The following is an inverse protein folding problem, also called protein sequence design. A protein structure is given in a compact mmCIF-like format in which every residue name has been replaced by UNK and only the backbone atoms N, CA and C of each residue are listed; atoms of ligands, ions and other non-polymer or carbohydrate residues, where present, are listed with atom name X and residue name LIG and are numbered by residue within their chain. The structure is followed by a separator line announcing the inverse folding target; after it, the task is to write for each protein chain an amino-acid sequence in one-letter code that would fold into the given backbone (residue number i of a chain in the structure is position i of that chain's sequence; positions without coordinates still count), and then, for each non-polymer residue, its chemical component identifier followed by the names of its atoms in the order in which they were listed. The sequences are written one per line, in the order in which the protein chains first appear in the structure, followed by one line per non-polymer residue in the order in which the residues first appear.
data_IF_473131799764
#
_entry.id   IF_473131799764
#
_cell.length_a   1.000
_cell.length_b   1.000
_cell.length_c   1.000
_cell.angle_alpha   90.00
_cell.angle_beta   90.00
_cell.angle_gamma   90.00
#
_symmetry.space_group_name_H-M   'P 1'
#
loop_
_entity.id
_entity.type
_entity.pdbx_description
1 polymer ?
#
# COMPACT_ATOMS: atom_id res chain seq x y z
N UNK A 1 -16.34 31.48 40.54
CA UNK A 1 -17.05 30.87 39.82
C UNK A 1 -16.55 30.45 38.32
N UNK A 2 -16.04 30.95 37.55
CA UNK A 2 -15.59 31.00 36.05
C UNK A 2 -14.45 30.00 36.31
N UNK A 3 -13.27 29.34 37.06
CA UNK A 3 -12.12 28.61 37.55
C UNK A 3 -12.74 27.45 37.36
N UNK A 4 -13.76 26.80 38.25
CA UNK A 4 -14.49 26.33 38.69
C UNK A 4 -15.40 25.51 37.41
N UNK A 5 -15.66 26.40 36.70
CA UNK A 5 -16.29 25.95 35.20
C UNK A 5 -15.60 25.67 34.29
N UNK A 6 -14.18 25.78 34.65
CA UNK A 6 -13.37 25.42 33.37
C UNK A 6 -11.98 24.55 33.71
N UNK A 7 -12.10 24.08 34.92
CA UNK A 7 -11.49 23.07 35.76
C UNK A 7 -12.34 21.92 35.52
N UNK A 8 -13.87 21.83 35.55
CA UNK A 8 -14.78 20.84 35.41
C UNK A 8 -15.28 20.68 33.88
N UNK A 9 -14.80 21.26 32.92
CA UNK A 9 -14.92 21.52 31.41
C UNK A 9 -14.03 20.43 30.95
N UNK A 10 -12.49 20.87 31.73
CA UNK A 10 -10.72 20.26 31.69
C UNK A 10 -11.34 18.57 32.02
N UNK A 11 -11.82 18.70 32.99
CA UNK A 11 -12.13 17.52 33.88
C UNK A 11 -12.73 16.50 32.38
N UNK A 12 -14.36 17.19 32.04
CA UNK A 12 -15.00 16.42 31.27
C UNK A 12 -14.51 15.85 29.91
N UNK A 13 -13.54 16.98 29.11
CA UNK A 13 -12.82 16.92 27.63
C UNK A 13 -12.23 15.95 27.63
N UNK A 14 -10.98 15.66 29.18
CA UNK A 14 -10.29 14.73 29.72
C UNK A 14 -10.93 13.04 29.57
N UNK A 15 -11.94 12.82 30.08
CA UNK A 15 -12.64 11.89 30.08
C UNK A 15 -13.52 11.61 28.66
N UNK A 16 -13.98 12.90 28.28
CA UNK A 16 -14.16 12.12 26.71
C UNK A 16 -13.22 11.78 25.77
N UNK A 17 -11.94 12.39 25.86
CA UNK A 17 -10.30 12.18 25.48
C UNK A 17 -10.49 10.49 25.28
N UNK A 18 -10.21 9.83 26.94
CA UNK A 18 -10.22 9.14 27.38
C UNK A 18 -11.06 7.97 26.73
N UNK A 19 -12.42 8.06 26.83
CA UNK A 19 -13.53 6.94 26.40
C UNK A 19 -13.61 7.16 24.95
N UNK A 20 -13.04 8.09 24.17
CA UNK A 20 -12.65 8.27 22.34
C UNK A 20 -11.56 7.39 22.15
N UNK A 21 -10.45 7.36 23.57
CA UNK A 21 -8.91 6.91 22.93
C UNK A 21 -9.28 5.50 23.45
N UNK A 22 -10.25 4.80 24.15
CA UNK A 22 -10.55 3.65 24.50
C UNK A 22 -11.33 2.52 23.93
N UNK A 23 -12.69 3.88 23.14
CA UNK A 23 -13.30 3.12 22.06
C UNK A 23 -12.58 3.03 20.60
N UNK A 24 -11.38 3.37 20.41
CA UNK A 24 -10.66 3.81 19.32
C UNK A 24 -9.69 2.49 19.87
N UNK A 25 -9.32 2.17 20.81
CA UNK A 25 -8.37 0.74 21.42
C UNK A 25 -8.80 -0.24 21.36
N UNK A 26 -10.48 -0.40 21.78
CA UNK A 26 -11.33 -1.28 21.81
C UNK A 26 -11.59 -1.95 19.71
N UNK A 27 -11.71 -0.80 18.91
CA UNK A 27 -11.95 -1.02 17.97
C UNK A 27 -10.95 -1.22 16.67
N UNK A 28 -9.43 -1.08 17.46
CA UNK A 28 -8.67 -1.38 16.35
C UNK A 28 -8.24 -3.09 17.09
N UNK A 29 -8.39 -3.25 18.81
CA UNK A 29 -8.61 -4.58 18.86
C UNK A 29 -9.86 -5.67 18.24
N UNK A 30 -10.93 -5.45 17.63
CA UNK A 30 -11.77 -5.65 16.74
C UNK A 30 -11.67 -5.62 15.83
N UNK A 31 -10.63 -5.23 15.47
CA UNK A 31 -10.01 -4.65 13.68
C UNK A 31 -9.09 -6.06 13.63
N UNK A 32 -8.08 -6.18 14.72
CA UNK A 32 -7.16 -7.41 14.98
C UNK A 32 -7.18 -8.78 15.42
N UNK A 33 -8.68 -8.40 15.60
CA UNK A 33 -9.56 -9.77 16.09
C UNK A 33 -9.72 -10.60 14.76
N UNK A 34 -10.20 -9.14 13.58
CA UNK A 34 -11.30 -9.96 12.66
C UNK A 34 -10.92 -8.61 11.41
N UNK A 35 -9.64 -8.82 10.75
CA UNK A 35 -9.23 -7.76 9.55
C UNK A 35 -10.13 -7.69 8.37
N UNK A 36 -11.67 -8.09 8.37
CA UNK A 36 -12.38 -7.57 7.48
C UNK A 36 -13.74 -6.80 8.21
N UNK A 37 -13.30 -6.26 9.52
CA UNK A 37 -14.25 -5.23 10.10
C UNK A 37 -13.67 -3.42 9.49
N UNK A 38 -14.77 -3.24 8.73
CA UNK A 38 -14.58 -1.71 7.99
C UNK A 38 -15.77 -0.84 9.18
N UNK A 39 -14.91 0.10 9.62
CA UNK A 39 -15.85 1.03 10.74
C UNK A 39 -17.04 1.18 9.61
N UNK A 40 -18.32 1.55 10.09
CA UNK A 40 -19.35 1.87 10.17
C UNK A 40 -19.29 3.52 10.60
N UNK A 41 -19.04 4.61 9.25
CA UNK A 41 -19.25 5.83 9.57
C UNK A 41 -20.73 6.10 9.72
N UNK A 42 -21.44 7.23 9.98
CA UNK A 42 -23.09 7.84 10.13
C UNK A 42 -22.81 8.90 9.03
N UNK A 43 -23.42 8.98 8.11
CA UNK A 43 -23.09 10.18 7.35
C UNK A 43 -23.01 11.64 7.18
N UNK A 44 -23.49 12.13 8.88
CA UNK A 44 -22.82 12.66 10.19
C UNK A 44 -21.43 13.16 9.81
N UNK A 45 -20.85 12.14 10.03
CA UNK A 45 -19.49 12.58 10.50
C UNK A 45 -18.93 12.70 9.16
N UNK A 46 -19.46 12.39 8.01
CA UNK A 46 -18.73 13.04 6.59
C UNK A 46 -18.96 14.27 6.54
N UNK A 47 -19.61 14.71 6.47
CA UNK A 47 -20.71 16.09 6.60
C UNK A 47 -19.87 16.72 6.98
N UNK A 48 -20.25 16.36 8.39
CA UNK A 48 -18.58 17.20 9.35
C UNK A 48 -17.48 17.37 8.84
N UNK A 49 -16.58 16.70 8.62
CA UNK A 49 -15.14 16.36 8.22
C UNK A 49 -15.00 16.85 6.79
N UNK A 50 -16.29 17.06 6.27
CA UNK A 50 -15.62 17.41 4.49
C UNK A 50 -16.36 19.08 4.33
N UNK A 51 -17.16 19.78 5.48
CA UNK A 51 -17.71 20.94 5.78
C UNK A 51 -19.50 20.71 4.69
N UNK A 52 -19.81 19.55 4.53
CA UNK A 52 -21.19 19.36 3.28
C UNK A 52 -20.65 19.33 2.19
N UNK A 53 -19.18 17.83 2.08
CA UNK A 53 -18.77 17.97 0.87
C UNK A 53 -17.91 18.95 -0.42
N UNK A 54 -17.55 20.30 0.43
CA UNK A 54 -17.37 21.83 -0.10
C UNK A 54 -16.34 21.21 -1.08
N UNK A 55 -16.20 21.99 -2.17
CA UNK A 55 -15.35 21.99 -3.11
C UNK A 55 -14.10 22.58 -2.05
N UNK A 56 -13.73 23.14 -1.45
CA UNK A 56 -13.02 23.63 -0.66
C UNK A 56 -11.65 22.31 -0.06
N UNK A 57 -12.80 21.30 -0.11
CA UNK A 57 -12.07 20.14 0.31
C UNK A 57 -12.03 18.91 -0.57
N UNK A 58 -12.66 19.72 -1.56
CA UNK A 58 -12.63 18.43 -2.43
C UNK A 58 -10.83 18.28 -3.43
N UNK A 59 -10.44 17.27 -3.44
CA UNK A 59 -9.07 17.04 -3.69
C UNK A 59 -9.23 16.67 -5.54
N UNK A 60 -10.24 15.66 -5.96
CA UNK A 60 -10.28 15.70 -7.29
C UNK A 60 -11.47 14.49 -7.67
N UNK A 61 -12.10 14.50 -8.92
CA UNK A 61 -12.58 14.00 -9.32
C UNK A 61 -11.48 12.09 -9.91
N UNK A 62 -12.41 11.58 -10.03
CA UNK A 62 -11.64 9.96 -10.39
C UNK A 62 -12.89 9.52 -11.10
N UNK A 63 -12.58 8.13 -12.18
CA UNK A 63 -13.51 7.26 -12.96
C UNK A 63 -14.04 6.62 -11.55
N UNK A 64 -13.72 6.32 -10.25
CA UNK A 64 -13.98 5.56 -8.94
C UNK A 64 -14.88 5.88 -8.14
N UNK A 65 -15.09 7.83 -8.46
CA UNK A 65 -16.04 8.83 -7.65
C UNK A 65 -14.66 10.01 -7.22
N UNK A 66 -16.08 10.80 -6.13
CA UNK A 66 -15.19 12.03 -5.91
C UNK A 66 -14.20 12.17 -4.49
N UNK A 67 -13.28 12.58 -4.31
CA UNK A 67 -12.44 12.61 -2.95
C UNK A 67 -12.35 13.58 -2.18
N UNK A 68 -12.65 13.65 -1.12
CA UNK A 68 -12.67 14.72 -0.51
C UNK A 68 -11.19 14.49 0.84
N UNK A 69 -10.84 15.68 0.99
CA UNK A 69 -10.28 15.67 2.38
C UNK A 69 -10.75 16.82 3.60
N UNK A 70 -10.77 15.52 4.37
CA UNK A 70 -11.67 15.66 5.60
C UNK A 70 -10.74 15.24 7.25
N UNK A 71 -11.12 15.76 8.13
CA UNK A 71 -10.76 15.24 9.47
C UNK A 71 -12.03 14.97 9.90
N UNK A 72 -11.74 13.72 10.91
CA UNK A 72 -12.46 12.66 11.67
C UNK A 72 -11.44 12.32 12.48
N UNK A 73 -12.03 12.56 13.94
CA UNK A 73 -11.90 12.29 15.21
C UNK A 73 -10.28 13.25 15.31
N UNK A 74 -9.92 14.23 15.12
CA UNK A 74 -8.75 14.54 14.56
C UNK A 74 -7.71 14.01 13.91
N UNK A 75 -8.23 12.71 12.93
CA UNK A 75 -7.22 12.56 11.93
C UNK A 75 -7.55 12.48 10.76
N UNK A 76 -6.78 13.06 10.23
CA UNK A 76 -6.72 13.49 8.27
C UNK A 76 -7.45 12.29 7.77
N UNK A 77 -8.23 12.26 7.22
CA UNK A 77 -8.20 11.09 5.99
C UNK A 77 -9.23 11.45 4.41
N UNK A 78 -8.74 11.04 3.56
CA UNK A 78 -9.22 11.06 2.33
C UNK A 78 -10.97 10.27 2.67
N UNK A 79 -11.81 10.96 1.94
CA UNK A 79 -13.13 10.61 1.57
C UNK A 79 -14.18 9.88 0.62
N UNK A 80 -13.84 9.03 -0.14
CA UNK A 80 -14.25 8.70 -1.43
C UNK A 80 -15.69 8.35 -1.35
N UNK A 81 -16.60 9.25 -2.16
CA UNK A 81 -17.65 9.20 -2.71
C UNK A 81 -18.06 8.57 -3.79
N UNK A 82 -18.50 7.13 -3.73
CA UNK A 82 -18.38 6.16 -5.05
C UNK A 82 -19.10 6.33 -6.16
N UNK A 83 -18.81 6.39 -7.01
CA UNK A 83 -19.46 6.55 -8.42
C UNK A 83 -20.74 6.07 -8.53
N UNK A 84 -20.98 4.73 -8.09
CA UNK A 84 -22.03 3.76 -7.82
C UNK A 84 -21.92 2.91 -6.50
N UNK A 85 -23.10 2.34 -6.42
CA UNK A 85 -23.15 1.63 -5.61
C UNK A 85 -22.38 0.34 -5.96
N UNK A 86 -22.10 -0.03 -6.69
CA UNK A 86 -21.24 -1.54 -7.74
C UNK A 86 -20.06 -1.55 -7.01
N UNK A 87 -19.50 -0.41 -7.78
CA UNK A 87 -18.32 -0.07 -7.04
C UNK A 87 -17.76 -0.20 -6.10
N UNK A 88 -18.68 0.82 -5.22
CA UNK A 88 -18.65 0.43 -3.62
C UNK A 88 -18.66 -0.82 -2.79
N UNK A 89 -19.25 -1.62 -3.35
CA UNK A 89 -19.23 -2.94 -3.10
C UNK A 89 -18.40 -3.94 -3.80
N UNK A 90 -17.67 -3.51 -4.55
CA UNK A 90 -16.96 -4.37 -5.24
C UNK A 90 -15.57 -3.92 -4.53
N UNK A 91 -15.44 -2.55 -4.22
CA UNK A 91 -14.04 -2.16 -3.69
C UNK A 91 -14.15 -2.61 -1.97
N UNK A 92 -15.33 -2.94 -1.19
CA UNK A 92 -15.42 -2.97 0.14
C UNK A 92 -15.12 -4.68 0.03
N UNK A 93 -15.87 -5.43 -0.89
CA UNK A 93 -15.14 -7.08 -1.19
C UNK A 93 -13.90 -7.29 -1.31
N UNK A 94 -13.35 -6.45 -2.46
CA UNK A 94 -11.89 -6.47 -2.33
C UNK A 94 -10.99 -6.17 -1.20
N UNK A 95 -11.23 -5.10 -0.47
CA UNK A 95 -10.18 -4.34 0.54
C UNK A 95 -10.49 -5.32 1.94
N UNK A 96 -11.38 -6.44 2.14
CA UNK A 96 -11.41 -7.83 2.55
C UNK A 96 -10.91 -8.73 2.40
N UNK A 97 -9.66 -8.63 1.51
CA UNK A 97 -9.24 -10.03 1.05
C UNK A 97 -8.30 -9.96 1.75
N UNK A 98 -7.32 -8.77 2.50
CA UNK A 98 -6.52 -8.45 3.33
C UNK A 98 -5.74 -7.25 3.16
N UNK A 99 -4.65 -6.89 4.23
CA UNK A 99 -3.77 -5.67 4.46
C UNK A 99 -2.15 -6.11 3.79
N UNK A 100 -1.97 -4.77 3.43
CA UNK A 100 -0.18 -4.71 3.12
C UNK A 100 0.29 -3.41 3.13
N UNK A 101 1.41 -3.20 3.92
CA UNK A 101 2.19 -2.08 4.01
C UNK A 101 2.14 -1.09 2.68
N UNK A 102 2.50 -1.74 1.61
CA UNK A 102 2.39 -0.78 0.34
C UNK A 102 0.97 -1.07 -0.52
N UNK A 103 -0.40 -1.62 0.19
CA UNK A 103 -1.57 -1.11 -0.15
C UNK A 103 -2.40 0.51 0.60
N UNK A 104 -2.92 0.77 -0.29
CA UNK A 104 -3.64 1.47 1.20
C UNK A 104 -4.95 1.61 2.20
N UNK A 105 -4.93 1.99 3.20
CA UNK A 105 -5.47 1.61 4.18
C UNK A 105 -6.72 2.26 4.49
N UNK A 106 -7.69 1.21 3.59
CA UNK A 106 -9.45 1.49 3.99
C UNK A 106 -9.70 1.79 5.90
N UNK A 107 -10.15 2.46 6.66
CA UNK A 107 -10.36 2.61 7.73
C UNK A 107 -11.64 2.41 8.58
N UNK A 108 -12.52 2.92 7.00
CA UNK A 108 -13.95 2.66 7.49
C UNK A 108 -15.03 3.15 6.15
N UNK A 109 -15.92 3.06 6.10
CA UNK A 109 -16.64 2.99 5.04
C UNK A 109 -17.94 3.46 5.65
N UNK A 110 -19.03 4.41 4.70
CA UNK A 110 -20.21 4.79 4.77
C UNK A 110 -21.30 4.64 3.83
N UNK A 111 -22.13 3.57 4.24
CA UNK A 111 -22.80 2.66 3.64
C UNK A 111 -24.32 3.24 2.98
N UNK A 112 -24.73 4.84 3.91
CA UNK A 112 -25.96 5.39 3.12
C UNK A 112 -25.57 6.38 2.20
N UNK A 113 -24.16 6.28 1.48
CA UNK A 113 -23.67 7.31 0.45
C UNK A 113 -22.40 6.64 -0.31
N UNK A 114 -22.60 5.44 -0.02
CA UNK A 114 -21.86 4.44 -0.85
C UNK A 114 -20.25 5.33 -0.77
N UNK A 115 -19.42 5.64 0.95
CA UNK A 115 -18.42 6.33 1.09
C UNK A 115 -17.43 5.52 1.45
N UNK A 116 -16.24 5.54 1.36
CA UNK A 116 -15.16 4.88 1.89
C UNK A 116 -13.72 6.35 2.00
N UNK A 117 -13.54 5.27 3.61
CA UNK A 117 -12.77 6.30 4.07
C UNK A 117 -11.52 5.62 4.51
N UNK A 118 -10.12 6.84 3.91
CA UNK A 118 -8.92 5.86 3.79
C UNK A 118 -7.65 6.89 4.66
N UNK A 119 -6.73 6.54 5.32
CA UNK A 119 -5.35 7.12 5.26
C UNK A 119 -5.40 8.24 4.40
N UNK A 120 -5.03 9.66 4.96
CA UNK A 120 -4.53 10.68 4.18
C UNK A 120 -3.10 10.39 3.64
N UNK A 121 -2.77 10.50 2.03
CA UNK A 121 -0.86 10.60 1.72
C UNK A 121 -1.01 11.55 1.40
N UNK A 122 -0.29 12.23 2.04
CA UNK A 122 0.06 13.72 2.23
C UNK A 122 0.98 14.76 0.54
N UNK A 123 1.82 13.09 0.52
CA UNK A 123 3.02 13.70 -0.77
C UNK A 123 2.48 13.19 -2.19
N UNK A 124 0.70 13.09 -2.17
CA UNK A 124 0.18 12.65 -3.47
C UNK A 124 0.61 11.34 -4.18
N UNK A 125 0.33 11.75 -5.36
CA UNK A 125 0.28 10.37 -6.66
C UNK A 125 1.82 10.62 -7.24
N UNK A 126 2.03 9.08 -7.58
CA UNK A 126 3.41 9.25 -8.80
C UNK A 126 3.13 9.79 -9.43
N UNK A 127 2.08 10.18 -10.53
CA UNK A 127 2.23 11.16 -11.28
C UNK A 127 2.50 12.35 -11.87
N UNK A 128 2.43 12.76 -10.86
CA UNK A 128 2.98 14.28 -10.49
C UNK A 128 4.37 14.27 -10.18
N UNK A 129 4.78 13.39 -9.07
CA UNK A 129 6.10 13.66 -9.21
C UNK A 129 7.25 13.15 -10.19
N UNK A 130 6.90 12.18 -11.22
CA UNK A 130 7.45 12.36 -12.48
C UNK A 130 6.99 13.21 -13.88
N UNK A 131 6.17 14.16 -13.89
CA UNK A 131 6.00 15.04 -14.40
C UNK A 131 6.51 16.29 -13.96
N UNK A 132 6.73 16.28 -12.57
CA UNK A 132 7.03 17.56 -11.35
C UNK A 132 6.11 18.49 -11.68
N UNK A 133 4.48 17.59 -11.52
CA UNK A 133 3.40 19.43 -11.38
C UNK A 133 3.02 19.42 -10.18
N UNK A 134 2.19 19.95 -9.91
CA UNK A 134 1.57 20.71 -8.72
C UNK A 134 2.43 20.61 -7.23
N UNK A 135 3.96 21.40 -7.61
CA UNK A 135 4.77 21.49 -6.54
C UNK A 135 5.55 20.11 -6.34
N UNK A 136 5.14 19.40 -7.12
CA UNK A 136 6.48 17.93 -6.64
C UNK A 136 7.31 18.34 -7.44
N UNK A 137 8.61 17.95 -6.28
CA UNK A 137 9.69 17.81 -6.67
C UNK A 137 9.94 16.50 -7.52
N UNK A 138 11.64 16.50 -7.93
CA UNK A 138 11.83 15.25 -8.35
C UNK A 138 12.04 14.23 -7.74
N UNK A 139 11.95 12.72 -7.45
CA UNK A 139 12.27 12.25 -6.71
C UNK A 139 13.45 11.59 -6.87
N UNK A 140 14.08 11.43 -6.06
CA UNK A 140 16.12 10.60 -6.04
C UNK A 140 15.47 9.28 -6.33
N UNK A 141 16.76 9.11 -7.08
CA UNK A 141 16.71 7.01 -7.44
C UNK A 141 16.90 6.73 -6.43
N UNK A 142 16.72 6.84 -5.13
CA UNK A 142 17.20 5.67 -4.34
C UNK A 142 15.13 5.63 -3.55
N UNK A 143 14.58 6.57 -3.83
CA UNK A 143 13.42 6.42 -3.81
C UNK A 143 12.54 5.95 -4.72
N UNK A 144 12.43 6.19 -5.78
CA UNK A 144 12.52 5.74 -7.08
C UNK A 144 12.54 3.70 -7.26
N UNK A 145 13.77 3.39 -6.54
CA UNK A 145 13.91 2.39 -6.17
C UNK A 145 12.92 1.34 -5.19
N UNK A 146 12.91 2.58 -4.51
CA UNK A 146 12.05 2.05 -3.44
C UNK A 146 10.40 1.29 -3.90
N UNK A 147 9.97 2.48 -4.40
CA UNK A 147 8.57 2.55 -4.87
C UNK A 147 8.53 1.11 -5.60
N UNK A 148 9.46 1.35 -6.95
CA UNK A 148 9.74 -0.41 -6.81
C UNK A 148 9.35 -1.36 -6.86
N UNK A 149 9.97 -1.57 -5.32
CA UNK A 149 10.01 -2.68 -4.80
C UNK A 149 8.66 -2.95 -3.96
N UNK A 150 8.21 -1.96 -3.16
CA UNK A 150 6.75 -1.70 -2.86
C UNK A 150 5.95 -2.06 -4.04
N UNK A 151 5.64 -1.74 -4.78
CA UNK A 151 4.87 -2.14 -5.85
C UNK A 151 5.08 -3.35 -6.26
N UNK A 152 6.01 -4.33 -6.37
CA UNK A 152 6.84 -5.35 -6.37
C UNK A 152 6.12 -6.38 -5.25
N UNK A 153 6.38 -6.12 -3.86
CA UNK A 153 6.03 -6.75 -2.80
C UNK A 153 4.33 -6.45 -2.62
N UNK A 154 3.85 -5.87 -2.73
CA UNK A 154 2.19 -5.40 -3.11
C UNK A 154 1.39 -6.58 -4.11
N UNK A 155 2.05 -6.62 -5.59
CA UNK A 155 1.95 -7.28 -6.49
C UNK A 155 1.92 -9.22 -6.04
N UNK A 156 2.98 -9.90 -5.57
CA UNK A 156 2.83 -10.45 -4.99
C UNK A 156 2.11 -11.32 -3.78
N UNK A 157 2.14 -10.17 -3.18
CA UNK A 157 0.52 -10.09 -1.81
C UNK A 157 -0.52 -10.58 -2.44
N UNK A 158 -0.95 -9.58 -3.22
CA UNK A 158 -2.15 -10.06 -4.39
C UNK A 158 -2.19 -10.90 -5.25
N UNK A 159 -1.01 -11.34 -5.35
CA UNK A 159 -1.13 -12.61 -6.95
C UNK A 159 -1.18 -14.05 -6.02
N UNK A 160 -0.66 -13.74 -4.67
CA UNK A 160 -1.05 -14.89 -3.63
C UNK A 160 -2.52 -15.20 -2.82
N UNK A 161 -3.01 -14.16 -3.16
CA UNK A 161 -4.36 -14.47 -2.87
C UNK A 161 -5.03 -15.79 -3.23
N UNK A 162 -6.07 -16.32 -1.70
CA UNK A 162 -6.40 -17.79 -3.07
C UNK A 162 -8.17 -17.57 -2.42
N UNK A 163 -9.12 -18.28 -3.08
CA UNK A 163 -8.86 -19.40 -4.24
C UNK A 163 -8.16 -18.60 -5.42
N UNK A 164 -8.29 -17.95 -6.09
CA UNK A 164 -7.80 -17.17 -6.81
C UNK A 164 -6.81 -15.70 -6.82
N UNK A 165 -5.38 -15.61 -7.63
CA UNK A 165 -4.91 -14.45 -7.57
C UNK A 165 -5.61 -12.62 -8.00
N UNK A 166 -5.49 -12.25 -6.50
CA UNK A 166 -6.22 -10.37 -7.11
C UNK A 166 -4.96 -9.84 -8.06
N UNK A 167 -5.67 -9.71 -9.21
CA UNK A 167 -5.12 -9.04 -10.28
C UNK A 167 -5.29 -7.62 -9.74
N UNK A 168 -4.40 -6.61 -9.85
CA UNK A 168 -4.46 -5.25 -10.09
C UNK A 168 -5.65 -4.74 -10.91
N UNK A 169 -4.47 -4.68 -11.89
CA UNK A 169 -5.41 -4.58 -13.09
C UNK A 169 -5.41 -2.99 -13.61
N UNK A 170 -5.27 -2.06 -12.51
CA UNK A 170 -5.28 -0.23 -13.06
C UNK A 170 -3.99 -0.11 -12.62
N UNK A 171 -2.92 -1.01 -12.59
CA UNK A 171 -2.03 -0.20 -12.23
C UNK A 171 -1.12 0.88 -12.62
N UNK A 172 -1.00 1.74 -12.13
CA UNK A 172 -0.59 3.16 -13.12
C UNK A 172 -0.24 4.06 -12.31
N UNK A 173 0.98 5.52 -11.99
CA UNK A 173 1.53 6.41 -11.83
C UNK A 173 0.36 7.27 -10.70
N UNK A 174 -0.97 7.16 -11.43
CA UNK A 174 -1.93 7.82 -10.50
C UNK A 174 -2.92 7.05 -9.62
N UNK A 175 -2.51 5.62 -9.41
CA UNK A 175 -3.40 5.08 -8.54
C UNK A 175 -2.08 4.49 -7.59
N UNK A 176 -1.01 5.18 -7.21
CA UNK A 176 0.29 4.66 -6.78
C UNK A 176 0.56 5.96 -5.82
N UNK A 177 0.47 6.28 -4.57
CA UNK A 177 0.16 7.29 -3.44
C UNK A 177 1.56 7.40 -2.45
N UNK A 178 2.19 8.20 -1.83
CA UNK A 178 3.19 8.56 -1.15
C UNK A 178 2.64 8.99 0.32
N UNK A 179 2.99 8.43 0.84
CA UNK A 179 2.45 8.81 2.37
C UNK A 179 3.84 10.03 3.32
N UNK A 180 3.82 10.17 4.31
CA UNK A 180 4.88 11.60 4.52
C UNK A 180 6.09 10.87 4.56
N UNK A 181 6.68 9.87 4.74
CA UNK A 181 7.89 8.96 4.59
C UNK A 181 8.20 8.37 2.89
N UNK A 182 7.42 9.07 1.78
CA UNK A 182 8.15 8.36 0.96
C UNK A 182 7.62 6.77 0.34
N UNK A 183 7.14 6.30 1.76
CA UNK A 183 6.99 5.21 1.00
C UNK A 183 5.37 4.99 0.32
N UNK A 184 5.71 4.11 -0.79
CA UNK A 184 4.37 3.98 -1.72
C UNK A 184 3.26 3.20 -1.39
N UNK A 185 2.03 3.62 -1.84
CA UNK A 185 0.72 2.67 -1.08
C UNK A 185 0.07 2.69 -2.58
N UNK A 186 -0.31 1.88 -3.55
CA UNK A 186 -1.21 1.39 -4.56
C UNK A 186 -2.81 1.20 -3.77
N UNK A 187 -3.85 1.76 -5.09
CA UNK A 187 -4.78 1.99 -4.50
C UNK A 187 -5.36 1.31 -5.95
N UNK A 188 -7.10 1.19 -6.03
CA UNK A 188 -8.19 0.96 -6.81
C UNK A 188 -8.33 -0.64 -7.70
N UNK A 189 -6.81 -1.47 -6.70
CA UNK A 189 -7.12 -3.08 -7.25
C UNK A 189 -8.02 -3.88 -7.46
N UNK A 190 -8.03 -4.35 -8.47
CA UNK A 190 -9.57 -5.28 -8.98
C UNK A 190 -10.18 -4.63 -9.15
N UNK A 191 -10.63 -3.02 -9.40
CA UNK A 191 -11.45 -2.37 -10.06
C UNK A 191 -11.59 -2.52 -11.61
N UNK A 192 -10.69 -2.69 -12.21
CA UNK A 192 -10.40 -2.34 -13.91
C UNK A 192 -11.56 -3.44 -14.41
N UNK A 193 -12.87 -4.79 -14.18
CA UNK A 193 -13.00 -5.37 -14.62
C UNK A 193 -14.46 -4.85 -14.30
N UNK A 194 -14.85 -3.98 -14.11
CA UNK A 194 -16.39 -3.47 -13.67
C UNK A 194 -16.37 -2.00 -14.91
N UNK A 195 -15.17 -1.88 -15.30
CA UNK A 195 -15.51 -0.78 -16.81
C UNK A 195 -15.50 -1.34 -18.14
N UNK A 196 -15.22 -2.74 -17.70
CA UNK A 196 -15.49 -3.66 -18.73
C UNK A 196 -16.57 -3.95 -19.47
N UNK A 197 -17.63 -3.77 -18.24
CA UNK A 197 -19.01 -4.38 -19.22
C UNK A 197 -19.87 -3.28 -19.68
N UNK A 198 -20.56 -4.04 -20.76
CA UNK A 198 -21.08 -3.24 -21.55
C UNK A 198 -22.02 -2.09 -21.22
N UNK A 199 -22.03 -1.21 -22.05
CA UNK A 199 -22.83 0.12 -21.61
C UNK A 199 -22.14 1.39 -19.73
N UNK A 200 -21.16 0.71 -19.40
CA UNK A 200 -20.39 1.45 -18.21
C UNK A 200 -20.13 2.58 -19.23
N UNK A 201 -20.05 3.68 -18.07
CA UNK A 201 -19.32 4.89 -18.68
C UNK A 201 -17.44 5.06 -18.86
N UNK A 202 -17.30 4.96 -20.37
CA UNK A 202 -15.76 4.71 -20.93
C UNK A 202 -15.12 5.61 -19.90
N UNK A 203 -14.05 4.63 -18.91
CA UNK A 203 -12.79 5.34 -18.57
C UNK A 203 -11.62 6.58 -19.67
N UNK A 204 -11.22 6.97 -19.07
CA UNK A 204 -10.46 7.97 -19.57
C UNK A 204 -8.94 7.15 -20.18
N UNK A 205 -9.55 5.86 -21.81
CA UNK A 205 -9.12 5.28 -21.90
C UNK A 205 -7.65 5.68 -22.61
N UNK A 206 -7.69 6.54 -23.12
CA UNK A 206 -5.95 7.31 -23.21
C UNK A 206 -5.33 7.14 -22.69
N UNK A 207 -5.64 7.61 -21.01
CA UNK A 207 -4.28 7.50 -20.10
C UNK A 207 -3.99 6.12 -19.43
N UNK A 208 -4.93 5.46 -19.80
CA UNK A 208 -4.82 3.69 -19.24
C UNK A 208 -4.03 2.99 -20.07
N UNK A 209 -4.37 3.22 -21.61
CA UNK A 209 -3.37 2.27 -22.56
C UNK A 209 -1.78 2.35 -22.56
N UNK A 210 -1.18 3.12 -22.55
CA UNK A 210 0.44 2.92 -22.20
C UNK A 210 0.82 1.85 -21.30
N UNK A 211 -0.39 1.55 -20.24
CA UNK A 211 -0.03 0.40 -19.30
C UNK A 211 -1.00 -0.57 -19.52
N UNK A 212 -1.48 -0.75 -19.99
CA UNK A 212 -2.10 -1.76 -19.90
C UNK A 212 -1.78 -3.27 -21.13
N UNK A 213 -1.63 -4.18 -20.46
CA UNK A 213 -1.61 -5.65 -21.77
C UNK A 213 -1.74 -5.66 -22.44
N UNK A 214 -1.07 -5.60 -23.68
CA UNK A 214 -1.91 -5.43 -25.23
C UNK A 214 -2.43 -7.03 -25.57
N UNK A 215 -1.94 -7.92 -24.90
CA UNK A 215 -2.72 -9.10 -24.85
C UNK A 215 -4.70 -9.56 -23.97
N UNK A 216 -4.38 -8.06 -23.02
CA UNK A 216 -5.43 -8.11 -22.18
C UNK A 216 -6.18 -7.66 -23.39
N UNK A 217 -5.40 -6.76 -23.98
CA UNK A 217 -6.67 -5.80 -25.08
C UNK A 217 -7.28 -6.56 -25.79
N UNK A 218 -6.58 -7.77 -26.61
CA UNK A 218 -7.12 -8.63 -27.63
C UNK A 218 -8.48 -9.86 -27.08
N UNK A 219 -7.65 -10.17 -25.78
CA UNK A 219 -8.23 -11.21 -25.18
C UNK A 219 -9.43 -11.00 -24.22
N UNK A 220 -9.26 -9.92 -23.45
CA UNK A 220 -10.26 -9.31 -22.34
C UNK A 220 -9.72 -10.17 -20.68
N UNK A 221 -9.01 -10.88 -20.76
CA UNK A 221 -8.66 -11.81 -19.95
C UNK A 221 -7.64 -10.95 -19.25
N UNK A 222 -7.64 -10.57 -17.54
CA UNK A 222 -7.21 -10.18 -16.55
C UNK A 222 -5.80 -11.12 -16.16
N UNK A 223 -4.79 -10.97 -15.82
CA UNK A 223 -3.69 -12.54 -15.38
C UNK A 223 -2.90 -11.37 -14.37
N UNK A 224 -2.23 -11.71 -13.42
CA UNK A 224 -0.85 -11.60 -13.29
C UNK A 224 0.31 -11.25 -13.76
N UNK A 225 0.27 -11.44 -14.93
CA UNK A 225 1.11 -10.70 -16.02
C UNK A 225 1.02 -9.82 -16.53
N UNK A 226 -0.23 -9.53 -16.43
CA UNK A 226 -1.03 -8.12 -17.31
C UNK A 226 -0.43 -7.15 -16.07
N UNK A 227 -0.17 -7.64 -14.73
CA UNK A 227 0.22 -6.33 -13.94
C UNK A 227 1.86 -6.13 -13.81
N UNK A 228 2.42 -7.42 -14.20
CA UNK A 228 3.75 -7.41 -14.68
C UNK A 228 4.34 -6.37 -15.62
N UNK A 229 3.57 -6.49 -16.84
CA UNK A 229 3.66 -5.49 -18.21
C UNK A 229 3.35 -4.17 -17.43
N UNK A 230 2.53 -4.14 -16.67
CA UNK A 230 2.31 -2.28 -15.75
C UNK A 230 3.00 -1.55 -15.16
N UNK A 231 3.68 -2.98 -14.47
CA UNK A 231 5.13 -2.60 -13.65
C UNK A 231 6.44 -2.24 -14.72
N UNK A 232 6.44 -2.64 -15.69
CA UNK A 232 7.61 -2.47 -16.70
C UNK A 232 7.94 -1.32 -16.89
N UNK A 233 6.32 -0.64 -17.66
CA UNK A 233 6.07 0.71 -18.09
C UNK A 233 6.53 1.84 -16.55
N UNK A 234 6.44 1.48 -15.54
CA UNK A 234 6.30 1.90 -14.30
C UNK A 234 7.76 2.06 -14.25
N UNK A 235 8.55 0.92 -14.37
CA UNK A 235 10.37 0.69 -14.29
C UNK A 235 10.85 1.88 -15.02
N UNK A 236 10.46 1.55 -16.20
CA UNK A 236 10.80 2.63 -17.54
C UNK A 236 11.02 3.74 -17.27
N UNK A 237 9.62 4.25 -16.63
CA UNK A 237 8.97 5.87 -16.79
C UNK A 237 9.84 6.43 -15.00
N UNK A 238 10.18 5.43 -14.60
CA UNK A 238 11.28 5.98 -13.16
C UNK A 238 12.45 6.05 -13.53
N UNK A 239 12.77 5.44 -14.23
CA UNK A 239 14.47 5.38 -14.91
C UNK A 239 14.43 6.73 -15.83
N UNK A 240 13.98 6.85 -16.68
CA UNK A 240 13.81 7.64 -17.45
C UNK A 240 13.04 8.78 -16.95
N UNK A 241 12.32 8.88 -16.41
CA UNK A 241 11.61 10.40 -16.46
C UNK A 241 10.66 10.82 -17.70
N UNK A 242 10.60 9.84 -18.37
CA UNK A 242 9.69 10.00 -20.10
C UNK A 242 8.36 9.78 -19.74
N UNK A 243 7.60 10.08 -20.35
CA UNK A 243 6.24 9.80 -20.50
C UNK A 243 6.14 7.97 -21.10
N UNK A 244 5.09 7.21 -20.62
CA UNK A 244 5.01 5.97 -21.33
C UNK A 244 5.07 5.66 -22.68
N UNK A 245 4.51 6.35 -23.35
CA UNK A 245 4.36 6.00 -24.85
C UNK A 245 5.81 6.08 -25.58
N UNK A 246 6.27 4.78 -26.35
CA UNK A 246 7.49 4.36 -27.00
C UNK A 246 8.65 4.52 -26.13
N UNK A 247 8.05 4.28 -24.83
CA UNK A 247 9.91 4.59 -23.94
C UNK A 247 10.25 3.45 -23.95
N UNK A 248 9.53 1.94 -24.27
CA UNK A 248 10.28 0.65 -24.21
C UNK A 248 11.52 1.07 -25.62
N UNK A 249 10.70 1.42 -26.46
CA UNK A 249 11.79 1.38 -27.92
C UNK A 249 12.89 1.96 -27.55
N UNK A 250 12.59 3.47 -27.18
CA UNK A 250 13.66 4.63 -26.40
C UNK A 250 14.88 4.00 -25.42
N UNK A 251 14.38 2.77 -25.06
CA UNK A 251 15.17 2.32 -23.93
C UNK A 251 16.03 1.25 -24.70
N UNK A 252 15.11 0.45 -25.72
CA UNK A 252 15.60 -0.54 -26.42
C UNK A 252 17.14 -0.51 -27.27
N UNK A 253 16.86 1.02 -28.23
CA UNK A 253 17.81 1.36 -28.78
C UNK A 253 18.83 2.07 -27.84
N UNK A 254 18.40 2.67 -26.92
CA UNK A 254 19.86 3.02 -25.85
C UNK A 254 20.35 2.26 -25.31
N UNK A 255 19.77 1.27 -25.23
CA UNK A 255 20.70 -0.54 -24.54
C UNK A 255 21.83 -0.74 -25.81
N UNK A 256 20.88 -1.18 -26.84
CA UNK A 256 21.92 -1.43 -28.15
C UNK A 256 22.82 -0.42 -28.59
N UNK A 257 22.57 0.82 -28.20
CA UNK A 257 23.89 2.14 -28.69
C UNK A 257 24.56 1.94 -27.85
N UNK A 258 24.92 1.47 -26.64
CA UNK A 258 25.24 1.99 -25.17
C UNK A 258 25.08 3.13 -24.41
N UNK A 259 23.94 3.44 -24.76
CA UNK A 259 23.73 5.53 -24.99
C UNK A 259 22.89 5.28 -23.49
N UNK A 260 22.69 4.30 -23.12
CA UNK A 260 21.40 4.64 -21.59
C UNK A 260 21.67 5.38 -20.74
N UNK A 261 22.73 5.88 -20.79
CA UNK A 261 23.19 6.92 -19.62
C UNK A 261 23.17 8.36 -20.12
N UNK A 262 22.57 8.59 -21.54
CA UNK A 262 21.75 9.55 -21.83
C UNK A 262 19.80 9.90 -21.66
N UNK A 263 20.00 8.62 -21.39
CA UNK A 263 18.51 8.62 -21.41
C UNK A 263 18.22 8.46 -19.80
N UNK A 264 18.85 8.33 -18.88
CA UNK A 264 18.75 8.16 -17.70
C UNK A 264 18.67 9.40 -17.39
N UNK A 265 17.26 9.94 -16.53
CA UNK A 265 16.81 11.07 -15.61
C UNK A 265 18.12 11.13 -14.15
N UNK A 266 18.66 12.81 -15.11
CA UNK A 266 19.69 13.48 -14.45
C UNK A 266 18.74 14.03 -13.18
N UNK A 267 17.69 14.25 -12.86
CA UNK A 267 16.75 15.06 -11.85
C UNK A 267 16.59 14.14 -11.10
N UNK A 268 16.64 12.72 -10.62
CA UNK A 268 16.71 11.92 -9.93
C UNK A 268 18.16 11.65 -9.09
N UNK A 269 19.31 12.44 -9.33
CA UNK A 269 20.71 12.84 -9.19
C UNK A 269 21.23 11.72 -9.61
N UNK A 270 22.54 11.08 -8.91
CA UNK A 270 23.68 10.30 -9.57
C UNK A 270 23.20 8.99 -9.42
N UNK A 271 22.51 8.06 -10.16
CA UNK A 271 22.05 7.06 -10.72
C UNK A 271 23.41 6.48 -10.48
N UNK A 272 23.30 4.97 -9.96
CA UNK A 272 24.54 4.07 -10.02
C UNK A 272 24.14 3.03 -11.42
N UNK A 273 24.95 3.56 -12.55
CA UNK A 273 24.94 2.90 -13.38
C UNK A 273 24.70 1.53 -13.58
N UNK A 274 25.11 0.34 -12.99
CA UNK A 274 24.74 -0.96 -12.91
C UNK A 274 23.34 -1.35 -12.89
N UNK A 275 22.81 -0.70 -11.96
CA UNK A 275 21.59 -0.97 -11.48
C UNK A 275 20.55 -0.21 -11.68
N UNK A 276 21.21 1.10 -12.72
CA UNK A 276 20.29 1.96 -13.70
C UNK A 276 19.80 0.63 -14.81
N UNK A 277 21.19 0.13 -15.51
CA UNK A 277 21.11 -0.87 -16.74
C UNK A 277 20.15 -2.17 -15.98
N UNK A 278 20.09 -2.65 -14.78
CA UNK A 278 19.44 -4.20 -14.63
C UNK A 278 17.79 -3.21 -14.85
N UNK A 279 17.98 -2.05 -14.07
CA UNK A 279 16.34 -1.92 -13.92
C UNK A 279 15.65 -1.79 -15.60
N UNK A 280 16.83 -1.14 -16.46
CA UNK A 280 16.31 -0.98 -17.67
C UNK A 280 15.81 -2.23 -18.25
N UNK A 281 16.53 -3.22 -18.57
CA UNK A 281 16.71 -4.58 -18.63
C UNK A 281 15.71 -5.73 -18.52
N UNK A 282 15.11 -5.07 -17.55
CA UNK A 282 13.86 -6.14 -16.20
C UNK A 282 12.84 -5.33 -16.86
N UNK A 283 13.03 -3.85 -16.82
CA UNK A 283 11.85 -3.06 -17.12
C UNK A 283 11.26 -3.54 -18.90
N UNK A 284 12.37 -3.94 -19.61
CA UNK A 284 11.80 -4.14 -20.83
C UNK A 284 11.46 -5.71 -21.32
N UNK A 285 12.30 -6.66 -20.32
CA UNK A 285 11.38 -7.79 -20.02
C UNK A 285 10.16 -7.66 -19.69
N UNK A 286 9.71 -7.14 -18.84
CA UNK A 286 8.35 -7.07 -18.10
C UNK A 286 7.42 -6.55 -19.09
N UNK A 287 7.83 -5.29 -20.13
CA UNK A 287 6.21 -4.47 -21.52
C UNK A 287 7.01 -5.90 -22.63
N UNK A 288 7.67 -7.07 -22.33
CA UNK A 288 7.30 -8.06 -23.68
C UNK A 288 5.87 -7.87 -24.32
N UNK A 289 5.78 -8.08 -25.22
CA UNK A 289 3.99 -7.75 -25.83
C UNK A 289 3.30 -9.03 -25.87
N UNK A 290 4.47 -10.37 -25.75
CA UNK A 290 3.63 -11.64 -25.58
C UNK A 290 3.92 -11.63 -24.13
N UNK A 291 2.64 -12.53 -22.97
CA UNK A 291 2.61 -12.38 -21.70
C UNK A 291 3.55 -13.69 -21.63
N UNK A 292 3.33 -15.05 -22.20
CA UNK A 292 4.83 -16.14 -21.81
C UNK A 292 6.16 -15.54 -22.07
N UNK A 293 6.57 -14.36 -22.45
CA UNK A 293 7.97 -14.07 -22.57
C UNK A 293 8.16 -13.02 -21.33
N UNK A 294 7.36 -12.40 -20.39
CA UNK A 294 7.26 -11.77 -19.40
C UNK A 294 8.02 -12.46 -17.93
N UNK A 295 9.06 -12.28 -17.77
CA UNK A 295 9.36 -12.68 -16.78
C UNK A 295 8.12 -12.98 -15.06
N UNK A 296 9.09 -13.95 -14.32
CA UNK A 296 7.85 -14.25 -13.42
C UNK A 296 8.37 -12.93 -12.11
N UNK A 297 7.03 -12.41 -11.31
CA UNK A 297 7.33 -11.57 -10.45
C UNK A 297 8.43 -11.73 -9.29
N UNK A 298 8.15 -13.20 -8.90
CA UNK A 298 9.08 -13.53 -7.50
C UNK A 298 10.80 -13.79 -8.05
N UNK A 299 10.37 -14.87 -9.01
CA UNK A 299 11.41 -15.92 -9.49
C UNK A 299 12.71 -14.96 -10.35
N UNK A 300 12.69 -13.54 -10.94
CA UNK A 300 13.04 -13.06 -12.33
C UNK A 300 13.06 -11.33 -11.75
N UNK A 301 11.84 -10.84 -11.50
CA UNK A 301 11.59 -9.37 -11.10
C UNK A 301 12.38 -8.97 -10.10
N UNK A 302 11.54 -9.80 -8.54
CA UNK A 302 11.84 -9.71 -7.61
C UNK A 302 13.50 -9.45 -6.92
N UNK A 303 14.62 -10.64 -7.40
CA UNK A 303 15.53 -10.68 -7.30
C UNK A 303 16.15 -8.99 -8.20
N UNK A 304 15.98 -8.76 -8.88
CA UNK A 304 17.24 -7.87 -9.45
C UNK A 304 16.54 -6.60 -9.23
N UNK A 305 15.37 -5.97 -8.09
CA UNK A 305 14.78 -4.70 -6.99
C UNK A 305 14.94 -5.18 -5.90
N UNK A 306 14.97 -6.04 -5.12
CA UNK A 306 15.19 -6.54 -4.06
C UNK A 306 16.49 -5.73 -3.50
N UNK A 307 17.54 -5.99 -3.49
CA UNK A 307 18.91 -5.72 -3.57
C UNK A 307 19.01 -4.00 -3.86
N UNK A 308 18.28 -3.44 -4.33
CA UNK A 308 18.04 -1.73 -4.84
C UNK A 308 16.95 -1.21 -4.03
N UNK A 309 16.51 -2.00 -2.91
CA UNK A 309 15.78 -1.16 -1.61
C UNK A 309 16.19 -1.07 -0.83
N UNK A 310 16.23 0.44 -0.50
CA UNK A 310 16.79 0.97 0.93
C UNK A 310 16.66 0.02 2.30
N UNK A 311 17.33 -1.31 2.48
CA UNK A 311 17.13 -1.97 3.29
C UNK A 311 16.62 -1.25 5.00
N UNK A 312 15.43 -1.14 5.38
CA UNK A 312 15.63 -0.29 6.89
C UNK A 312 16.39 -1.36 7.82
N UNK A 313 17.25 -0.77 9.09
CA UNK A 313 18.42 -1.12 9.48
C UNK A 313 17.72 -2.84 10.49
N UNK A 314 18.00 -3.41 9.58
CA UNK A 314 17.99 -5.05 10.14
C UNK A 314 15.98 -5.39 9.97
N UNK A 315 15.91 -5.72 9.02
CA UNK A 315 15.40 -7.29 8.93
C UNK A 315 14.82 -7.42 7.00
N UNK A 316 15.40 -8.79 7.05
CA UNK A 316 15.03 -9.31 5.46
C UNK A 316 13.03 -9.04 5.32
N UNK A 317 12.80 -9.33 4.23
CA UNK A 317 11.22 -9.25 3.99
C UNK A 317 11.03 -10.90 3.94
N UNK A 318 9.97 -11.13 4.82
CA UNK A 318 9.64 -12.83 4.96
C UNK A 318 8.50 -13.35 4.11
N UNK A 319 7.87 -12.64 3.70
CA UNK A 319 7.15 -12.94 2.64
C UNK A 319 7.56 -13.83 1.69
N UNK A 320 8.61 -13.19 1.13
CA UNK A 320 9.83 -13.53 0.32
C UNK A 320 9.81 -15.18 0.39
N UNK A 321 10.14 -15.36 1.53
CA UNK A 321 10.63 -16.44 2.40
C UNK A 321 9.14 -18.05 2.49
N UNK A 322 8.20 -17.09 2.54
CA UNK A 322 6.94 -17.59 2.66
C UNK A 322 6.54 -18.34 1.20
N UNK A 323 6.88 -17.34 0.12
CA UNK A 323 6.66 -17.84 -1.12
C UNK A 323 7.57 -19.00 -1.43
N UNK A 324 8.84 -18.97 -0.72
CA UNK A 324 10.11 -19.66 -1.29
C UNK A 324 9.80 -21.52 -0.28
N UNK A 325 9.15 -21.31 0.70
CA UNK A 325 9.26 -22.64 1.45
C UNK A 325 7.54 -23.27 1.89
N UNK A 326 6.32 -22.80 0.47
CA UNK A 326 5.31 -23.13 0.69
C UNK A 326 4.49 -23.59 1.95
N UNK A 327 4.52 -22.62 2.87
CA UNK A 327 3.68 -22.83 4.23
C UNK A 327 3.77 -21.03 4.60
N UNK A 328 1.95 -20.59 4.66
CA UNK A 328 1.67 -19.94 5.49
C UNK A 328 1.43 -20.01 6.41
N UNK A 329 2.48 -18.89 7.73
CA UNK A 329 1.82 -18.72 9.19
C UNK A 329 1.00 -17.38 9.05
N UNK A 330 0.01 -17.71 9.85
CA UNK A 330 -1.45 -17.21 10.29
C UNK A 330 -0.40 -15.59 10.85
N UNK A 331 -1.31 -14.50 10.15
CA UNK A 331 -0.23 -13.14 10.14
C UNK A 331 -0.50 -12.54 11.85
N UNK A 332 -1.26 -13.24 12.69
CA UNK A 332 -0.93 -12.52 13.91
C UNK A 332 0.61 -13.53 14.92
N UNK A 333 1.20 -14.19 13.69
CA UNK A 333 1.66 -14.86 14.82
C UNK A 333 2.94 -14.43 14.21
N UNK A 334 3.18 -13.20 12.95
CA UNK A 334 4.01 -12.46 12.58
C UNK A 334 4.31 -11.30 13.32
N UNK A 335 5.87 -10.91 13.85
CA UNK A 335 5.88 -10.08 14.01
C UNK A 335 5.96 -8.49 13.46
N UNK A 336 5.34 -7.26 13.72
CA UNK A 336 4.74 -6.41 12.30
C UNK A 336 6.33 -4.98 12.38
N UNK A 337 7.03 -5.59 13.14
CA UNK A 337 8.27 -4.69 12.73
C UNK A 337 9.37 -5.54 12.44
N UNK A 338 9.65 -7.03 12.16
CA UNK A 338 10.63 -7.85 11.39
C UNK A 338 9.65 -9.08 10.69
N UNK A 339 8.76 -8.84 10.59
CA UNK A 339 7.82 -9.57 9.56
C UNK A 339 7.97 -10.88 9.47
N UNK A 340 8.95 -11.41 10.49
CA UNK A 340 8.77 -12.92 10.85
C UNK A 340 7.83 -13.26 11.92
N UNK A 341 7.92 -14.89 11.52
CA UNK A 341 6.93 -15.26 12.90
C UNK A 341 7.94 -15.25 14.44
N UNK A 342 7.46 -14.45 15.26
CA UNK A 342 7.58 -14.25 16.64
C UNK A 342 8.61 -15.37 17.42
N UNK A 343 9.36 -15.34 18.01
CA UNK A 343 10.53 -16.02 18.83
C UNK A 343 9.86 -15.80 20.74
N UNK A 344 10.09 -14.56 20.82
CA UNK A 344 9.58 -13.69 22.15
C UNK A 344 8.39 -12.82 21.90
N UNK A 345 7.07 -12.85 21.75
CA UNK A 345 5.85 -12.08 21.56
C UNK A 345 5.87 -11.62 22.65
N UNK A 346 5.76 -10.00 22.71
CA UNK A 346 5.50 -9.03 23.67
C UNK A 346 4.69 -8.15 23.26
N UNK A 347 3.70 -7.18 23.81
CA UNK A 347 2.74 -6.91 23.57
C UNK A 347 3.67 -4.95 24.01
N UNK A 348 3.56 -4.13 23.46
CA UNK A 348 3.66 -2.82 24.01
C UNK A 348 2.36 -2.16 24.06
N UNK A 349 2.26 -0.70 24.90
CA UNK A 349 1.41 -0.23 25.27
C UNK A 349 0.27 0.17 23.76
N UNK A 350 0.60 0.42 22.46
CA UNK A 350 -0.35 0.57 21.81
C UNK A 350 -1.06 -1.04 21.24
N UNK A 351 -0.97 -2.11 22.06
CA UNK A 351 -1.54 -3.52 22.41
C UNK A 351 -1.29 -4.07 21.22
N UNK A 352 -0.10 -3.85 20.25
CA UNK A 352 0.03 -4.65 19.01
C UNK A 352 1.14 -5.47 19.72
N UNK A 353 1.48 -6.77 19.53
CA UNK A 353 2.59 -7.73 19.08
C UNK A 353 3.69 -7.57 18.80
N UNK A 354 4.90 -7.62 18.75
CA UNK A 354 6.05 -7.56 18.59
C UNK A 354 7.19 -8.34 18.97
N UNK A 355 8.02 -9.11 18.25
CA UNK A 355 8.99 -9.68 18.75
C UNK A 355 10.28 -8.46 19.90
N UNK A 356 10.40 -9.44 21.03
CA UNK A 356 10.93 -8.81 22.30
C UNK A 356 12.27 -7.86 21.54
N UNK A 357 13.17 -8.45 21.25
CA UNK A 357 14.25 -8.08 20.73
C UNK A 357 14.14 -6.84 19.21
N UNK A 358 13.15 -6.87 18.29
CA UNK A 358 12.44 -5.65 17.25
C UNK A 358 12.19 -4.36 18.38
N UNK A 359 10.97 -4.76 19.25
CA UNK A 359 10.32 -3.70 19.34
C UNK A 359 11.47 -2.70 20.92
N UNK A 360 12.29 -3.79 21.77
CA UNK A 360 13.44 -3.17 22.05
C UNK A 360 14.14 -2.36 21.88
N UNK A 361 14.56 -2.58 20.23
CA UNK A 361 15.69 -2.03 19.49
C UNK A 361 14.83 -0.49 19.19
N UNK A 362 13.82 -0.75 18.74
CA UNK A 362 12.54 0.29 18.46
C UNK A 362 13.05 1.28 19.60
N UNK A 363 12.71 1.41 20.74
CA UNK A 363 12.44 2.55 21.90
C UNK A 363 14.13 2.88 22.17
N UNK A 364 15.49 1.80 22.19
CA UNK A 364 16.34 2.38 21.99
C UNK A 364 17.13 3.34 21.09
N UNK A 365 16.50 3.38 20.09
CA UNK A 365 17.06 4.31 19.07
C UNK A 365 15.49 5.50 19.17
N UNK A 366 15.49 5.80 20.32
CA UNK A 366 14.88 6.95 20.93
C UNK A 366 13.57 7.19 20.37
N UNK A 367 12.70 6.30 20.13
CA UNK A 367 11.21 6.55 18.92
C UNK A 367 10.47 6.23 20.48
N UNK A 368 9.31 7.07 20.59
CA UNK A 368 8.52 6.79 21.50
C UNK A 368 6.73 6.73 21.01
N UNK A 369 6.71 6.65 19.59
CA UNK A 369 5.70 5.68 18.73
C UNK A 369 5.79 4.43 18.20
N UNK A 370 4.20 4.21 18.33
CA UNK A 370 3.76 2.60 17.67
C UNK A 370 4.51 2.30 16.58
N UNK A 371 5.37 1.66 15.96
CA UNK A 371 5.67 1.03 14.90
C UNK A 371 4.82 0.71 14.09
N UNK A 372 3.38 0.34 14.36
CA UNK A 372 2.78 0.37 13.54
C UNK A 372 1.36 1.29 13.25
N UNK A 373 1.27 1.71 13.98
CA UNK A 373 0.50 3.06 13.52
C UNK A 373 1.25 4.53 13.58
N UNK A 374 2.26 4.53 14.10
CA UNK A 374 2.92 5.71 14.25
C UNK A 374 1.88 6.38 15.08
N UNK A 375 1.29 7.02 16.48
CA UNK A 375 0.90 7.05 17.36
C UNK A 375 1.71 6.99 18.49
N UNK A 376 1.85 8.04 19.28
CA UNK A 376 2.49 8.32 20.72
C UNK A 376 1.95 7.05 21.30
N UNK A 377 3.26 6.45 22.18
CA UNK A 377 3.11 5.25 22.95
C UNK A 377 2.48 5.47 24.23
N UNK A 378 2.24 5.61 24.91
CA UNK A 378 1.72 5.56 26.27
C UNK A 378 2.63 5.34 27.02
N UNK A 379 3.77 4.39 26.98
CA UNK A 379 4.58 3.92 27.87
C UNK A 379 5.50 3.21 27.09
N UNK A 380 6.98 2.49 27.03
CA UNK A 380 8.23 1.80 26.61
C UNK A 380 7.78 0.49 27.44
N UNK A 381 6.69 -0.05 28.08
CA UNK A 381 6.61 -1.08 29.06
C UNK A 381 6.25 -2.06 27.65
N UNK A 382 6.81 -3.69 28.02
CA UNK A 382 6.31 -4.66 27.45
C UNK A 382 5.98 -5.83 28.13
N UNK A 383 5.19 -6.38 27.36
CA UNK A 383 4.60 -7.23 28.20
C UNK A 383 4.26 -8.99 27.69
N UNK A 384 4.97 -10.10 28.03
CA UNK A 384 5.33 -11.19 27.64
C UNK A 384 3.92 -11.81 27.04
N UNK A 385 3.37 -11.92 25.67
CA UNK A 385 1.86 -12.58 24.78
C UNK A 385 2.10 -13.83 24.89
N UNK A 386 1.74 -14.35 26.21
CA UNK A 386 1.96 -15.92 26.31
C UNK A 386 0.67 -16.54 25.52
N UNK A 387 0.05 -15.97 25.21
CA UNK A 387 -1.17 -16.59 23.97
C UNK A 387 -0.97 -16.70 22.61
N UNK A 388 0.08 -15.86 22.02
CA UNK A 388 0.58 -15.74 20.93
C UNK A 388 1.67 -16.35 20.97
N UNK A 389 2.35 -16.59 21.78
CA UNK A 389 3.20 -17.72 21.96
C UNK A 389 2.94 -19.26 21.74
N UNK A 390 1.45 -19.02 22.76
CA UNK A 390 1.36 -20.70 22.77
C UNK A 390 0.59 -21.07 21.40
N UNK A 391 -0.07 -20.43 20.46
CA UNK A 391 -0.22 -20.47 18.85
C UNK A 391 0.89 -20.32 18.11
N UNK A 392 1.93 -19.94 18.20
CA UNK A 392 3.35 -20.46 17.35
C UNK A 392 3.80 -21.55 17.98
N UNK A 393 3.59 -22.36 18.91
CA UNK A 393 4.23 -23.65 19.43
C UNK A 393 3.54 -24.67 18.41
N UNK A 394 2.10 -24.32 18.85
CA UNK A 394 1.19 -25.34 18.22
C UNK A 394 1.22 -25.07 16.88
N UNK A 395 0.82 -23.89 15.71
CA UNK A 395 1.27 -23.69 14.68
C UNK A 395 3.22 -24.62 13.93
N UNK A 396 3.46 -24.67 14.86
CA UNK A 396 4.86 -25.48 14.54
C UNK A 396 5.01 -27.01 15.29
N UNK A 397 4.37 -27.07 15.94
CA UNK A 397 3.62 -28.78 15.89
C UNK A 397 2.81 -29.43 14.67
N UNK A 398 1.99 -28.66 14.07
CA UNK A 398 0.89 -28.86 12.99
C UNK A 398 1.74 -29.08 11.74
N UNK A 399 2.41 -27.88 11.94
CA UNK A 399 3.86 -28.25 10.24
C UNK A 399 5.00 -29.51 10.71
N UNK A 400 5.19 -30.13 11.66
CA UNK A 400 5.84 -30.55 11.53
C UNK A 400 5.19 -32.43 11.49
N UNK A 401 3.83 -32.36 11.50
CA UNK A 401 3.18 -33.87 11.24
C UNK A 401 2.56 -33.39 9.76
N UNK A 402 3.35 -34.35 8.74
CA UNK A 402 3.15 -34.57 7.41
C UNK A 402 2.68 -35.86 7.25
N UNK A 403 1.22 -35.57 6.97
CA UNK A 403 0.09 -36.46 6.97
C UNK A 403 0.08 -38.08 7.15
N UNK A 404 -1.36 -38.29 7.93
CA UNK A 404 -1.22 -39.30 8.18
C UNK A 404 -2.30 -39.62 7.16
#
# INVERSE_FOLDING_TARGET
MATYKIHQCNAECQRFKRERDNAVRQLNELQDQNPQIFLEFPITNLLQATENFSDLCKVGDTEYGRVYKGIIHDTTVAIKLCRSDILFQQEVSILRQGRHPSIVNCIGKCSEVSALVYEWLPNGNLQDHIVCANGSTPLSWQIRTQIIGEICSALLFLHSCEPHALVHGDLRPCNIFANANFRSKICNFGMLTLFLQPGNHQPALTARLPYLDPEFLTTGELTPLSDVYSLGVIILCLLTGLPPLTIAKKVSEALENNSLHTLIDKSAGNWPYVQAKQLAVIGLSCVEMTREKRPDLLTKVWPVVEPLIRKPPAAPWPYVQSAVTGSSAPGHLICPIRMDIMKDPQVASDGFTYEAEAIRRWFDGGNNRSPMTNLPLANRDLVPNRAVLSSIQEYHEQQRQPGS
#
